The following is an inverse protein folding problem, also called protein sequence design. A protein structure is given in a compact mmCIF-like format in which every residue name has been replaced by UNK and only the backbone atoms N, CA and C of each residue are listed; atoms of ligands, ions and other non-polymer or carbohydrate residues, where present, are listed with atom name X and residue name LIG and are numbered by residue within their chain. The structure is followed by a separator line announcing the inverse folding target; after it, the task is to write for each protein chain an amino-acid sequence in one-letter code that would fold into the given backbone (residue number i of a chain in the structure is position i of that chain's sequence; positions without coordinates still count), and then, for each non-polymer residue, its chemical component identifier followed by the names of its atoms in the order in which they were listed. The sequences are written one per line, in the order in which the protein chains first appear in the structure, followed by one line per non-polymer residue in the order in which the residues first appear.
data_IF_298777787819
#
_entry.id   IF_298777787819
#
_cell.length_a   1.000
_cell.length_b   1.000
_cell.length_c   1.000
_cell.angle_alpha   90.00
_cell.angle_beta   90.00
_cell.angle_gamma   90.00
#
_symmetry.space_group_name_H-M   'P 1'
#
loop_
_entity.id
_entity.type
_entity.pdbx_description
1 polymer ?
#
# COMPACT_ATOMS: atom_id res chain seq x y z
N UNK A 1 -29.27 19.79 5.03
CA UNK A 1 -27.89 19.56 6.25
C UNK A 1 -27.99 18.37 6.06
N UNK A 2 -27.44 17.25 5.89
CA UNK A 2 -26.95 16.12 5.77
C UNK A 2 -26.26 15.72 6.94
N UNK A 3 -27.07 14.84 7.81
CA UNK A 3 -26.19 14.28 9.16
C UNK A 3 -25.31 13.32 8.55
N UNK A 4 -24.06 14.06 8.39
CA UNK A 4 -22.76 13.11 8.87
C UNK A 4 -22.30 11.97 9.88
N UNK A 5 -23.12 10.91 9.52
CA UNK A 5 -22.88 9.72 10.77
C UNK A 5 -21.65 9.47 10.59
N UNK A 6 -21.01 9.59 11.75
CA UNK A 6 -19.51 9.37 11.97
C UNK A 6 -19.12 7.76 11.59
N UNK A 7 -18.03 7.28 10.53
CA UNK A 7 -18.12 5.68 10.26
C UNK A 7 -17.69 5.24 11.40
N UNK A 8 -17.57 3.87 12.09
CA UNK A 8 -17.24 3.25 13.19
C UNK A 8 -16.22 2.72 12.63
N UNK A 9 -14.74 2.79 13.22
CA UNK A 9 -13.59 2.24 12.59
C UNK A 9 -13.58 0.16 12.25
N UNK A 10 -13.36 -0.08 11.37
CA UNK A 10 -13.28 -1.54 11.11
C UNK A 10 -12.35 -2.30 11.39
N UNK A 11 -12.55 -3.59 12.30
CA UNK A 11 -12.12 -4.17 12.63
C UNK A 11 -10.35 -4.56 12.22
N UNK A 12 -10.55 -4.53 11.35
CA UNK A 12 -9.18 -4.81 10.64
C UNK A 12 -8.07 -3.33 10.45
N UNK A 13 -8.92 -2.38 10.76
CA UNK A 13 -8.41 -0.56 11.00
C UNK A 13 -8.17 -0.34 12.30
N UNK A 14 -9.04 -0.89 13.46
CA UNK A 14 -8.58 -1.12 14.66
C UNK A 14 -7.21 -1.60 15.33
N UNK A 15 -7.45 -3.22 14.58
CA UNK A 15 -5.43 -3.70 14.19
C UNK A 15 -4.58 -3.11 13.91
N UNK A 16 -4.71 -2.07 12.86
CA UNK A 16 -3.66 -1.62 12.41
C UNK A 16 -3.13 -0.06 13.07
N UNK A 17 -4.19 0.12 14.24
CA UNK A 17 -3.78 1.52 14.89
C UNK A 17 -3.35 0.79 15.88
N UNK A 18 -3.14 -0.29 16.52
CA UNK A 18 -2.02 -0.66 17.93
C UNK A 18 -0.83 -0.31 17.22
N UNK A 19 -0.47 -0.10 18.15
CA UNK A 19 0.99 0.55 18.27
C UNK A 19 2.41 -0.70 17.41
N UNK A 20 2.21 -1.57 18.03
CA UNK A 20 2.77 -2.67 17.45
C UNK A 20 2.29 -3.25 15.89
N UNK A 21 1.28 -2.71 15.12
CA UNK A 21 1.03 -3.04 13.78
C UNK A 21 0.38 -1.60 13.20
N UNK A 22 1.40 -0.62 13.99
CA UNK A 22 1.05 1.01 13.05
C UNK A 22 1.74 0.65 11.62
N UNK A 23 1.32 0.27 10.86
CA UNK A 23 1.61 -0.04 9.49
C UNK A 23 1.29 1.32 8.50
N UNK A 24 2.63 1.87 7.60
CA UNK A 24 2.70 2.60 7.03
C UNK A 24 2.80 2.46 5.15
N UNK A 25 1.68 2.62 4.27
CA UNK A 25 2.02 2.39 3.26
C UNK A 25 2.59 3.28 2.54
N UNK A 26 4.24 3.53 1.85
CA UNK A 26 4.71 4.36 1.26
C UNK A 26 4.91 3.80 -0.35
N UNK A 27 4.28 4.85 -1.19
CA UNK A 27 4.03 4.58 -2.35
C UNK A 27 5.42 5.98 -2.83
N UNK A 28 6.24 5.34 -4.16
CA UNK A 28 7.40 6.41 -4.55
C UNK A 28 6.36 7.03 -6.09
N UNK A 29 6.66 7.96 -6.46
CA UNK A 29 6.34 7.98 -8.39
C UNK A 29 7.85 9.08 -8.54
N UNK A 30 8.55 8.40 -9.72
CA UNK A 30 9.24 9.37 -10.22
C UNK A 30 8.40 10.04 -11.16
N UNK A 31 9.11 11.28 -11.65
CA UNK A 31 8.68 12.42 -12.91
C UNK A 31 9.42 12.63 -13.46
N UNK A 32 9.13 13.09 -14.47
CA UNK A 32 10.37 13.35 -16.11
C UNK A 32 10.56 14.64 -15.58
N UNK A 33 9.92 15.38 -14.62
CA UNK A 33 10.81 16.86 -14.41
C UNK A 33 10.04 17.21 -12.94
N UNK A 34 10.89 18.17 -11.84
CA UNK A 34 10.80 18.22 -11.00
C UNK A 34 9.61 19.08 -10.47
N UNK A 35 8.54 18.77 -10.05
CA UNK A 35 7.50 19.01 -9.24
C UNK A 35 7.49 20.51 -8.58
N UNK A 36 6.93 21.76 -8.88
CA UNK A 36 6.85 22.76 -7.84
C UNK A 36 5.50 22.65 -6.75
N UNK A 37 6.08 23.11 -5.68
CA UNK A 37 4.63 22.98 -4.64
C UNK A 37 3.43 23.39 -4.85
N UNK A 38 3.39 24.24 -6.42
CA UNK A 38 1.83 25.31 -6.42
C UNK A 38 1.27 23.85 -7.55
N UNK A 39 1.95 23.29 -8.31
CA UNK A 39 1.79 22.44 -9.22
C UNK A 39 0.98 21.56 -8.38
N UNK A 40 1.98 20.62 -7.54
CA UNK A 40 1.11 19.66 -6.82
C UNK A 40 -0.12 19.76 -5.77
N UNK A 41 -0.32 21.08 -5.27
CA UNK A 41 -1.21 21.68 -4.69
C UNK A 41 -2.34 21.77 -5.22
N UNK A 42 -2.36 22.31 -6.74
CA UNK A 42 -3.16 22.11 -8.37
C UNK A 42 -3.74 21.18 -7.72
N UNK A 43 -2.95 19.85 -8.48
CA UNK A 43 -2.99 18.90 -8.80
C UNK A 43 -4.14 17.79 -7.39
N UNK A 44 -3.41 18.11 -6.43
CA UNK A 44 -4.34 17.14 -5.37
C UNK A 44 -5.29 17.77 -4.85
N UNK A 45 -5.21 19.35 -5.29
CA UNK A 45 -6.83 19.86 -4.70
C UNK A 45 -8.01 19.43 -5.68
N UNK A 46 -7.43 18.88 -7.16
CA UNK A 46 -9.05 18.24 -8.08
C UNK A 46 -8.61 16.95 -7.93
N UNK A 47 -7.95 16.10 -6.99
CA UNK A 47 -7.63 14.81 -7.22
C UNK A 47 -9.26 13.95 -6.71
N UNK A 48 -9.01 12.67 -6.54
CA UNK A 48 -10.12 11.63 -6.00
C UNK A 48 -9.28 11.67 -4.67
N UNK A 49 -8.27 12.29 -3.81
CA UNK A 49 -7.92 11.89 -2.61
C UNK A 49 -8.50 13.46 -1.90
N UNK A 50 -9.35 14.14 -2.03
CA UNK A 50 -10.13 15.22 -1.36
C UNK A 50 -10.94 14.78 -1.76
N UNK A 51 -11.64 14.07 -2.84
CA UNK A 51 -13.45 13.99 -3.17
C UNK A 51 -13.60 12.70 -1.96
N UNK A 52 -12.65 11.88 -1.78
CA UNK A 52 -13.00 10.44 -1.29
C UNK A 52 -12.89 10.64 0.11
N UNK A 53 -14.36 10.34 0.88
CA UNK A 53 -14.49 10.35 2.33
C UNK A 53 -13.59 9.94 3.50
N UNK A 54 -12.67 8.61 2.97
CA UNK A 54 -11.38 7.85 3.82
C UNK A 54 -10.45 9.33 3.99
N UNK A 55 -9.77 9.65 3.08
CA UNK A 55 -8.61 10.91 3.19
C UNK A 55 -9.27 11.98 3.66
N UNK A 56 -10.19 12.62 3.72
CA UNK A 56 -11.57 13.85 4.49
C UNK A 56 -11.72 13.39 5.77
N UNK A 57 -10.99 12.29 6.68
CA UNK A 57 -11.34 11.83 7.58
C UNK A 57 -10.35 11.69 9.19
N UNK A 58 -10.83 12.09 10.10
CA UNK A 58 -9.71 12.38 11.19
C UNK A 58 -10.13 10.85 12.20
N UNK A 59 -9.15 10.14 12.29
CA UNK A 59 -9.48 9.23 13.33
C UNK A 59 -9.79 10.02 14.97
N UNK A 60 -11.08 9.57 15.54
CA UNK A 60 -11.45 10.33 16.74
C UNK A 60 -11.69 9.23 17.39
N UNK A 61 -11.59 8.89 18.53
CA UNK A 61 -11.81 8.40 20.33
C UNK A 61 -12.91 9.15 20.78
N UNK A 62 -13.87 8.30 21.03
CA UNK A 62 -15.33 9.04 22.08
C UNK A 62 -14.95 8.96 23.07
N UNK A 63 -15.84 9.70 23.92
CA UNK A 63 -15.78 9.61 25.62
C UNK A 63 -15.64 8.28 26.09
N UNK A 64 -16.08 7.13 25.38
CA UNK A 64 -16.27 5.85 25.74
C UNK A 64 -15.32 4.86 25.27
N UNK A 65 -13.79 5.47 24.49
CA UNK A 65 -13.38 4.73 23.96
C UNK A 65 -13.25 4.19 22.74
N UNK A 66 -14.02 4.39 22.17
CA UNK A 66 -14.57 3.69 20.85
C UNK A 66 -14.20 4.52 19.20
N UNK A 67 -13.49 4.48 18.54
CA UNK A 67 -12.23 4.68 17.42
C UNK A 67 -13.76 5.26 16.11
N UNK A 68 -13.76 5.92 15.49
CA UNK A 68 -14.36 5.96 14.58
C UNK A 68 -13.95 7.66 13.95
N UNK A 69 -14.26 7.17 12.67
CA UNK A 69 -13.70 8.48 11.66
C UNK A 69 -14.91 9.44 11.65
N UNK A 70 -14.37 10.77 11.74
CA UNK A 70 -14.85 12.22 11.79
C UNK A 70 -14.76 12.67 10.71
N UNK A 71 -15.42 12.99 9.91
CA UNK A 71 -15.25 14.01 9.17
C UNK A 71 -14.90 15.27 8.66
N UNK A 72 -13.57 16.00 8.84
CA UNK A 72 -13.32 17.35 9.03
C UNK A 72 -12.95 17.96 7.33
N UNK A 73 -13.06 19.37 7.48
CA UNK A 73 -12.45 20.39 6.84
C UNK A 73 -10.83 20.32 6.82
N UNK A 74 -10.01 19.67 5.42
CA UNK A 74 -8.73 19.53 5.03
C UNK A 74 -8.09 20.50 5.16
N UNK A 75 -6.88 20.70 5.64
CA UNK A 75 -5.96 22.01 5.56
C UNK A 75 -5.18 21.03 4.84
N UNK A 76 -5.30 21.43 3.14
CA UNK A 76 -4.19 20.38 2.33
C UNK A 76 -2.52 21.19 2.82
N UNK A 77 -2.18 22.34 3.21
CA UNK A 77 -0.14 22.57 3.56
C UNK A 77 0.04 21.73 4.68
N UNK A 78 -1.05 20.99 5.48
CA UNK A 78 -0.23 20.23 6.56
C UNK A 78 -0.11 18.45 6.12
N UNK A 79 -0.08 18.85 4.69
CA UNK A 79 -0.01 17.17 3.95
C UNK A 79 0.79 17.12 2.93
N UNK A 80 0.80 18.54 2.57
CA UNK A 80 1.75 18.86 1.46
C UNK A 80 3.71 19.29 2.07
N UNK A 81 4.23 18.21 1.58
CA UNK A 81 5.90 18.64 2.54
C UNK A 81 6.39 18.76 0.81
N UNK A 82 7.31 20.12 0.86
CA UNK A 82 8.20 20.16 -0.67
C UNK A 82 9.28 20.49 0.37
N UNK A 83 10.52 19.57 -0.14
CA UNK A 83 11.72 19.54 -0.12
C UNK A 83 12.47 19.89 -2.01
N UNK A 84 12.91 21.39 -2.08
CA UNK A 84 13.02 21.53 -2.52
C UNK A 84 14.72 21.06 -2.98
N UNK A 85 15.56 20.68 -2.15
CA UNK A 85 17.22 20.29 -2.11
C UNK A 85 17.17 19.15 -1.88
N UNK A 86 18.50 18.49 -2.02
CA UNK A 86 18.66 17.16 -1.57
C UNK A 86 18.92 16.52 -0.33
N UNK A 87 17.57 15.32 0.00
CA UNK A 87 17.42 14.27 0.66
C UNK A 87 18.66 13.59 1.47
N UNK A 88 19.80 13.73 0.97
CA UNK A 88 20.46 12.59 1.10
C UNK A 88 22.20 13.26 0.58
N UNK A 89 23.34 13.07 1.33
CA UNK A 89 24.84 13.54 0.52
C UNK A 89 25.10 12.28 -0.35
N UNK A 90 24.11 11.40 -0.51
CA UNK A 90 24.48 10.69 -1.44
C UNK A 90 24.03 11.37 -2.87
N UNK A 91 25.35 10.96 -3.67
CA UNK A 91 25.26 11.30 -5.28
C UNK A 91 24.11 10.71 -6.59
N UNK A 92 23.66 9.77 -5.94
CA UNK A 92 22.19 8.72 -6.52
C UNK A 92 21.04 8.78 -6.17
N UNK A 93 20.32 9.34 -6.77
CA UNK A 93 18.97 10.10 -6.91
C UNK A 93 18.06 8.66 -6.23
N UNK A 94 18.48 7.49 -6.56
CA UNK A 94 17.67 6.58 -6.05
C UNK A 94 17.98 5.84 -4.39
N UNK A 95 19.44 5.76 -4.02
CA UNK A 95 20.16 5.87 -3.48
C UNK A 95 19.46 6.95 -2.22
N UNK A 96 19.67 8.33 -2.69
CA UNK A 96 18.87 9.33 -1.54
C UNK A 96 17.57 8.48 -1.11
N UNK A 97 16.72 8.70 -2.31
CA UNK A 97 15.22 8.63 -2.12
C UNK A 97 14.97 6.96 -0.99
N UNK A 98 15.77 6.16 -1.66
CA UNK A 98 15.67 4.70 -0.35
C UNK A 98 16.08 5.80 1.22
N UNK A 99 17.15 6.03 1.27
CA UNK A 99 17.32 6.83 2.39
C UNK A 99 16.75 7.14 3.06
N UNK A 100 15.93 8.28 2.67
CA UNK A 100 14.75 9.31 2.88
C UNK A 100 13.46 8.76 3.73
N UNK A 101 13.33 7.24 2.60
CA UNK A 101 12.20 6.60 2.82
C UNK A 101 12.53 5.40 4.33
N UNK A 102 13.96 5.44 3.90
CA UNK A 102 14.12 4.54 5.24
C UNK A 102 14.25 5.21 6.73
N UNK A 103 14.67 6.36 6.70
CA UNK A 103 14.54 7.23 7.66
C UNK A 103 12.92 7.80 8.29
N UNK A 104 12.05 7.70 7.32
CA UNK A 104 10.83 8.03 7.22
C UNK A 104 10.08 6.51 7.89
N UNK A 105 10.10 5.81 7.95
CA UNK A 105 10.04 4.61 8.08
C UNK A 105 10.13 4.06 9.80
N UNK A 106 11.39 4.59 10.12
CA UNK A 106 11.52 4.95 11.69
C UNK A 106 11.22 6.12 12.28
N UNK A 107 11.59 7.60 11.71
CA UNK A 107 11.55 8.56 12.49
C UNK A 107 10.44 9.26 12.51
N UNK A 108 9.43 8.98 12.01
CA UNK A 108 8.49 9.88 11.38
C UNK A 108 7.03 8.70 11.36
N UNK A 109 6.45 8.76 12.38
CA UNK A 109 5.10 8.36 12.57
C UNK A 109 3.84 9.48 11.80
N UNK A 110 3.01 9.02 11.06
CA UNK A 110 1.90 9.40 10.96
C UNK A 110 1.02 10.02 11.80
N UNK A 111 0.84 11.89 12.38
CA UNK A 111 0.12 12.21 13.05
C UNK A 111 -1.15 11.87 13.20
N UNK A 112 -2.21 11.31 14.50
CA UNK A 112 -3.22 11.37 14.79
C UNK A 112 -4.16 12.23 14.73
N UNK A 113 -3.65 13.61 14.53
CA UNK A 113 -4.50 14.82 14.44
C UNK A 113 -4.78 15.45 12.72
N UNK A 114 -4.74 14.98 12.26
CA UNK A 114 -4.94 14.81 10.74
C UNK A 114 -5.43 13.95 10.13
N UNK A 115 -6.05 13.56 9.16
CA UNK A 115 -5.82 12.50 8.45
C UNK A 115 -4.79 12.05 7.98
N UNK A 116 -4.91 10.39 7.76
CA UNK A 116 -3.51 9.41 7.99
C UNK A 116 -2.78 9.24 6.73
N UNK A 117 -2.34 10.56 5.94
CA UNK A 117 -1.53 10.54 4.79
C UNK A 117 -1.22 11.90 4.28
N UNK A 118 0.08 11.45 3.96
CA UNK A 118 0.74 12.94 3.56
C UNK A 118 1.74 12.57 2.34
N UNK A 119 2.36 13.64 1.74
CA UNK A 119 2.57 13.47 0.37
C UNK A 119 3.83 14.74 0.16
N UNK A 120 4.65 14.10 -0.17
CA UNK A 120 6.54 14.97 0.29
C UNK A 120 6.92 15.01 -1.36
N UNK A 121 7.30 15.96 -1.79
CA UNK A 121 7.76 16.65 -3.27
C UNK A 121 9.33 16.85 -2.98
N UNK A 122 9.86 15.46 -3.94
CA UNK A 122 11.36 15.76 -3.78
C UNK A 122 11.47 16.51 -4.88
N UNK A 123 12.11 17.74 -5.27
CA UNK A 123 12.08 18.82 -6.01
C UNK A 123 13.33 18.54 -6.65
N UNK A 124 14.93 18.28 -6.00
CA UNK A 124 16.10 17.55 -6.69
C UNK A 124 16.05 16.36 -7.23
N UNK A 125 15.28 15.74 -6.69
CA UNK A 125 14.91 13.74 -7.13
C UNK A 125 14.00 13.42 -8.07
N UNK A 126 13.59 14.84 -8.25
CA UNK A 126 11.91 14.80 -9.76
C UNK A 126 11.24 13.62 -8.75
N UNK A 127 11.07 13.10 -7.53
CA UNK A 127 10.17 12.40 -7.35
C UNK A 127 9.12 12.47 -6.31
N UNK A 128 7.76 12.21 -6.22
CA UNK A 128 6.74 12.23 -5.22
C UNK A 128 6.46 11.29 -4.16
N UNK A 129 6.80 10.95 -3.05
CA UNK A 129 6.36 10.09 -2.11
C UNK A 129 5.26 10.60 -1.03
N UNK A 130 4.38 9.09 -1.90
CA UNK A 130 2.99 9.23 -0.65
C UNK A 130 3.34 8.56 0.77
N UNK A 131 2.19 8.39 1.56
CA UNK A 131 2.52 7.81 2.85
C UNK A 131 1.21 7.91 3.14
N UNK A 132 0.75 6.48 3.33
CA UNK A 132 -0.61 5.84 3.75
C UNK A 132 -1.24 5.25 4.96
N UNK A 133 -1.50 5.52 5.88
CA UNK A 133 -2.04 4.44 7.37
C UNK A 133 -2.95 3.53 6.62
N UNK A 134 -2.48 2.24 6.91
CA UNK A 134 -3.03 1.20 6.57
C UNK A 134 -4.30 0.95 6.91
N UNK A 135 -4.95 1.75 7.78
CA UNK A 135 -6.26 2.03 8.12
C UNK A 135 -7.05 2.33 7.52
N UNK A 136 -6.58 3.35 6.11
CA UNK A 136 -7.38 3.48 5.08
C UNK A 136 -7.57 3.18 3.99
N UNK A 137 -6.67 2.24 3.72
CA UNK A 137 -7.07 1.13 2.80
C UNK A 137 -5.83 -0.01 2.86
N UNK A 138 -6.37 -1.21 1.96
CA UNK A 138 -4.81 -1.95 1.32
C UNK A 138 -4.21 -1.70 0.74
N UNK A 139 -2.96 -1.53 0.18
CA UNK A 139 -1.68 -1.16 -1.20
C UNK A 139 -2.52 -2.11 -2.28
N UNK A 140 -3.03 -2.48 -2.52
CA UNK A 140 -4.16 -2.78 -4.19
C UNK A 140 -5.04 -1.74 -3.99
N UNK A 141 -6.10 -1.60 -3.35
CA UNK A 141 -7.38 -0.50 -3.53
C UNK A 141 -5.96 1.03 -3.40
N UNK A 142 -5.20 1.08 -2.78
CA UNK A 142 -4.34 2.54 -2.86
C UNK A 142 -3.66 2.90 -4.03
N UNK A 143 -3.17 1.48 -4.26
CA UNK A 143 -2.15 1.74 -5.73
C UNK A 143 -3.56 1.78 -7.24
N UNK A 144 -4.66 1.34 -6.72
CA UNK A 144 -5.47 1.50 -7.62
C UNK A 144 -5.87 2.79 -7.51
N UNK A 145 -6.47 3.74 -6.44
CA UNK A 145 -6.59 5.16 -6.49
C UNK A 145 -5.65 5.80 -7.08
N UNK A 146 -4.27 5.68 -6.95
CA UNK A 146 -3.46 5.87 -7.58
C UNK A 146 -3.15 6.10 -8.86
N UNK A 147 -3.45 5.06 -9.98
CA UNK A 147 -3.81 4.86 -10.97
C UNK A 147 -4.54 5.60 -11.44
N UNK A 148 -5.94 5.52 -10.83
CA UNK A 148 -7.20 6.58 -10.86
C UNK A 148 -6.99 7.77 -11.18
N UNK A 149 -5.58 8.91 -10.63
CA UNK A 149 -5.28 10.03 -10.56
C UNK A 149 -4.66 10.45 -11.39
N UNK A 150 -3.94 9.23 -12.34
CA UNK A 150 -3.21 8.99 -13.81
C UNK A 150 -3.94 9.03 -14.93
N UNK A 151 -3.25 9.84 -16.11
CA UNK A 151 -4.08 9.52 -17.26
C UNK A 151 -2.44 8.41 -18.11
N UNK A 152 -3.21 8.11 -19.32
CA UNK A 152 -2.20 7.53 -20.33
C UNK A 152 -1.65 8.91 -21.20
N UNK A 153 0.06 8.50 -21.41
CA UNK A 153 0.84 9.99 -21.80
C UNK A 153 -0.09 9.77 -23.32
N UNK A 154 -0.17 8.82 -24.01
CA UNK A 154 -0.85 8.56 -24.91
C UNK A 154 -2.30 9.27 -25.76
N UNK A 155 -2.69 8.99 -24.34
CA UNK A 155 -4.26 9.81 -24.56
C UNK A 155 -4.79 9.92 -22.99
N UNK A 156 -5.23 11.51 -23.07
CA UNK A 156 -5.36 12.38 -21.70
C UNK A 156 -6.20 11.98 -21.29
N UNK A 157 -7.11 11.25 -22.07
CA UNK A 157 -8.82 11.20 -21.48
C UNK A 157 -8.72 9.40 -20.95
N UNK A 158 -7.79 8.92 -21.10
CA UNK A 158 -8.11 7.63 -20.77
C UNK A 158 -7.15 6.95 -19.66
N UNK A 159 -7.66 5.99 -18.37
CA UNK A 159 -6.42 5.76 -16.91
C UNK A 159 -6.07 4.56 -17.58
N UNK A 160 -4.92 4.32 -17.16
CA UNK A 160 -3.64 3.64 -17.06
C UNK A 160 -4.45 2.12 -16.94
N UNK A 161 -4.67 1.16 -17.59
CA UNK A 161 -5.47 0.02 -17.83
C UNK A 161 -4.57 -1.06 -16.74
N UNK A 162 -4.78 -1.20 -15.65
CA UNK A 162 -4.82 -2.74 -15.00
C UNK A 162 -5.18 -3.39 -15.79
N UNK A 163 -4.02 -4.64 -16.10
CA UNK A 163 -4.87 -6.22 -17.14
C UNK A 163 -5.26 -7.06 -15.92
N UNK A 164 -6.43 -6.70 -15.40
CA UNK A 164 -6.72 -7.70 -14.24
C UNK A 164 -7.48 -8.75 -15.78
N UNK A 165 -6.40 -9.86 -15.67
CA UNK A 165 -6.59 -11.01 -16.34
C UNK A 165 -7.49 -11.88 -15.69
N UNK A 166 -8.81 -12.00 -16.57
CA UNK A 166 -9.91 -12.65 -15.74
C UNK A 166 -9.20 -14.22 -15.56
N UNK A 167 -9.23 -14.72 -14.34
CA UNK A 167 -9.11 -16.31 -14.50
C UNK A 167 -9.78 -16.80 -15.21
N UNK A 168 -9.10 -17.36 -16.14
CA UNK A 168 -9.28 -18.15 -17.05
C UNK A 168 -10.21 -19.92 -16.07
N UNK A 169 -11.68 -19.81 -16.47
CA UNK A 169 -12.59 -20.60 -16.02
C UNK A 169 -12.80 -21.91 -17.21
N UNK A 170 -11.39 -22.33 -16.50
CA UNK A 170 -11.32 -24.11 -17.52
C UNK A 170 -12.72 -24.60 -16.93
N UNK A 171 -14.00 -24.21 -17.57
CA UNK A 171 -15.30 -25.17 -17.08
C UNK A 171 -15.17 -26.48 -17.94
N UNK A 172 -14.35 -27.11 -17.00
CA UNK A 172 -14.21 -28.86 -17.33
C UNK A 172 -15.26 -29.42 -16.43
N UNK A 173 -16.20 -29.94 -17.38
CA UNK A 173 -17.69 -30.32 -16.66
C UNK A 173 -17.53 -31.31 -15.79
N UNK A 174 -17.18 -31.34 -14.50
CA UNK A 174 -16.59 -32.56 -13.15
C UNK A 174 -17.43 -33.24 -12.99
N UNK A 175 -17.89 -34.79 -13.12
CA UNK A 175 -18.74 -35.31 -12.68
C UNK A 175 -18.57 -35.67 -10.71
N UNK A 176 -20.11 -35.08 -10.39
CA UNK A 176 -19.98 -35.34 -9.24
C UNK A 176 -19.06 -35.90 -8.02
N UNK A 177 -18.91 -37.28 -8.69
CA UNK A 177 -17.69 -37.84 -7.50
C UNK A 177 -16.32 -37.19 -7.78
N UNK A 178 -15.86 -36.39 -9.06
CA UNK A 178 -14.94 -35.91 -8.42
C UNK A 178 -14.79 -34.69 -7.67
N UNK A 179 -15.64 -34.26 -7.50
CA UNK A 179 -16.46 -33.07 -7.19
C UNK A 179 -16.42 -33.28 -5.71
N UNK A 180 -16.95 -34.41 -5.48
CA UNK A 180 -16.93 -34.48 -3.83
C UNK A 180 -15.63 -35.18 -3.25
N UNK A 181 -14.94 -35.95 -3.98
CA UNK A 181 -13.26 -36.43 -3.51
C UNK A 181 -12.46 -35.13 -3.36
N UNK A 182 -12.53 -33.80 -4.81
CA UNK A 182 -12.10 -32.69 -4.23
C UNK A 182 -12.07 -32.05 -2.75
N UNK A 183 -14.11 -32.03 -2.54
CA UNK A 183 -14.38 -31.55 -0.90
C UNK A 183 -13.24 -32.10 -0.08
N UNK A 184 -13.81 -33.81 -0.34
CA UNK A 184 -13.44 -34.68 1.45
C UNK A 184 -11.86 -34.37 1.05
N UNK A 185 -10.66 -34.26 0.12
CA UNK A 185 -9.59 -33.96 -0.19
C UNK A 185 -9.41 -32.46 0.48
N UNK A 186 -9.84 -31.33 -0.04
CA UNK A 186 -9.83 -29.82 0.32
C UNK A 186 -10.39 -29.88 2.20
N UNK A 187 -11.15 -30.62 2.54
CA UNK A 187 -11.70 -30.79 4.09
C UNK A 187 -10.85 -31.41 5.17
N UNK A 188 -9.76 -32.52 4.55
CA UNK A 188 -8.83 -33.53 4.75
C UNK A 188 -7.29 -32.13 5.10
N UNK A 189 -7.24 -31.75 3.73
CA UNK A 189 -5.86 -30.46 4.01
C UNK A 189 -6.16 -30.28 5.10
N UNK A 190 -7.48 -29.29 5.36
CA UNK A 190 -7.56 -28.14 6.14
C UNK A 190 -7.90 -28.37 7.52
N UNK A 191 -8.25 -29.79 7.71
CA UNK A 191 -8.23 -30.45 9.25
C UNK A 191 -6.87 -30.99 9.57
N UNK A 192 -5.92 -30.95 8.78
CA UNK A 192 -4.32 -31.28 8.96
C UNK A 192 -4.00 -30.07 9.14
N UNK A 193 -3.87 -28.93 8.35
CA UNK A 193 -3.13 -27.59 8.45
C UNK A 193 -3.91 -27.06 9.48
N UNK A 194 -5.39 -27.13 10.57
CA UNK A 194 -5.86 -26.79 11.46
C UNK A 194 -4.95 -27.56 12.61
N UNK A 195 -4.85 -28.33 12.55
CA UNK A 195 -4.33 -28.97 13.51
C UNK A 195 -2.51 -29.06 13.42
N UNK A 196 -1.88 -28.87 12.48
CA UNK A 196 -0.70 -28.49 12.63
C UNK A 196 -0.60 -26.94 13.20
N UNK A 197 -1.25 -26.46 12.99
CA UNK A 197 -1.91 -24.36 13.54
C UNK A 197 -1.93 -24.68 15.16
N UNK A 198 -2.71 -25.51 15.08
CA UNK A 198 -3.39 -25.18 16.56
C UNK A 198 -1.97 -26.47 17.36
N UNK A 199 -0.84 -26.56 17.13
CA UNK A 199 0.13 -27.81 17.23
C UNK A 199 1.65 -26.86 17.88
N UNK A 200 1.03 -25.93 16.38
CA UNK A 200 2.38 -24.81 16.43
C UNK A 200 1.87 -24.09 17.36
N UNK A 201 0.49 -23.11 17.36
CA UNK A 201 0.60 -22.08 18.62
C UNK A 201 0.42 -22.48 20.11
N UNK A 202 0.04 -23.69 20.38
CA UNK A 202 -0.23 -24.46 21.96
C UNK A 202 1.58 -25.17 22.25
N UNK A 203 2.13 -25.59 21.21
CA UNK A 203 3.65 -26.12 21.89
C UNK A 203 4.70 -25.70 20.96
N UNK A 204 4.84 -25.03 19.79
CA UNK A 204 5.87 -24.57 19.21
C UNK A 204 5.89 -23.70 19.39
N UNK A 205 7.60 -23.40 20.19
CA UNK A 205 7.46 -21.68 19.63
C UNK A 205 8.43 -21.80 18.29
N UNK A 206 7.94 -20.90 17.60
CA UNK A 206 8.55 -20.52 16.09
C UNK A 206 9.21 -20.59 16.10
N UNK A 207 10.01 -21.44 14.80
CA UNK A 207 11.46 -21.62 14.38
C UNK A 207 11.84 -19.85 14.65
N UNK A 208 13.28 -19.94 14.80
CA UNK A 208 14.27 -19.03 14.65
C UNK A 208 14.39 -18.68 13.43
N UNK A 209 13.74 -17.75 12.31
CA UNK A 209 13.78 -17.63 10.54
C UNK A 209 15.16 -16.48 10.99
N UNK A 210 15.67 -16.47 9.34
CA UNK A 210 16.75 -15.48 9.34
C UNK A 210 16.32 -13.88 9.19
N UNK A 211 14.60 -14.04 9.19
CA UNK A 211 13.99 -13.17 9.21
C UNK A 211 13.22 -12.49 10.25
N UNK A 212 13.56 -13.15 11.50
CA UNK A 212 13.13 -12.54 12.48
C UNK A 212 14.32 -12.02 13.47
N UNK A 213 13.92 -10.71 13.57
CA UNK A 213 14.71 -9.95 14.55
C UNK A 213 14.11 -9.90 16.13
N UNK A 214 15.68 -9.61 17.03
CA UNK A 214 15.00 -9.92 18.72
C UNK A 214 14.81 -8.44 18.73
N UNK A 215 14.54 -8.48 19.91
CA UNK A 215 13.30 -7.46 20.45
C UNK A 215 14.17 -6.03 20.60
N UNK A 216 13.46 -4.90 19.90
CA UNK A 216 14.43 -3.64 19.74
C UNK A 216 14.81 -3.53 18.22
N UNK A 217 15.12 -4.31 17.46
CA UNK A 217 15.24 -4.41 16.18
C UNK A 217 14.28 -3.31 15.25
N UNK A 218 13.48 -3.24 16.29
CA UNK A 218 11.98 -2.55 15.37
C UNK A 218 12.14 -0.71 15.40
N UNK A 219 13.40 -0.22 16.43
CA UNK A 219 13.80 0.94 16.45
C UNK A 219 15.25 1.12 16.15
N UNK A 220 15.91 -0.13 15.19
CA UNK A 220 17.31 0.13 14.08
C UNK A 220 16.90 0.97 13.08
N UNK A 221 17.75 1.34 12.30
CA UNK A 221 17.81 2.11 10.93
C UNK A 221 17.71 1.12 10.56
N UNK A 222 16.37 1.24 9.35
CA UNK A 222 16.11 0.79 8.45
C UNK A 222 17.23 0.87 6.78
N UNK A 223 17.22 0.14 6.35
CA UNK A 223 17.44 0.37 4.84
C UNK A 223 16.41 -0.52 4.34
N UNK A 224 17.01 0.60 3.27
CA UNK A 224 15.71 0.02 1.92
C UNK A 224 16.60 0.07 0.87
N UNK A 225 16.80 -1.21 -0.15
CA UNK A 225 17.56 -1.02 -1.11
C UNK A 225 16.39 -1.80 -2.41
N UNK A 226 16.30 -1.41 -3.43
CA UNK A 226 15.39 -0.99 -4.87
C UNK A 226 16.04 -2.43 -5.12
N UNK A 227 15.16 -3.74 -5.64
CA UNK A 227 15.87 -4.52 -6.42
C UNK A 227 14.47 -4.03 -7.95
N UNK A 228 15.47 -3.85 -9.34
CA UNK A 228 14.72 -3.86 -10.57
C UNK A 228 14.84 -4.93 -11.33
N UNK A 229 13.34 -5.52 -11.25
CA UNK A 229 13.03 -6.38 -12.48
C UNK A 229 12.36 -6.21 -13.65
N UNK A 230 12.91 -6.76 -14.83
CA UNK A 230 12.56 -6.70 -16.36
C UNK A 230 11.00 -7.16 -16.24
N UNK A 231 10.03 -6.53 -16.59
CA UNK A 231 8.93 -6.82 -16.93
C UNK A 231 8.55 -8.44 -18.12
N UNK A 232 9.39 -8.22 -18.95
CA UNK A 232 9.66 -9.10 -19.80
C UNK A 232 10.38 -10.62 -19.46
N UNK A 233 11.11 -10.41 -18.14
CA UNK A 233 11.33 -11.57 -17.57
C UNK A 233 10.30 -12.09 -16.82
N UNK A 234 9.61 -11.59 -15.87
CA UNK A 234 8.36 -11.76 -15.44
C UNK A 234 7.60 -12.33 -15.95
N UNK A 235 7.58 -11.78 -17.29
CA UNK A 235 6.38 -12.65 -18.08
C UNK A 235 7.05 -13.90 -18.05
N UNK A 236 8.06 -13.91 -19.08
CA UNK A 236 8.73 -14.98 -19.49
C UNK A 236 8.62 -16.16 -18.19
N UNK A 237 8.84 -16.01 -17.01
CA UNK A 237 8.59 -16.89 -15.66
C UNK A 237 7.15 -17.08 -15.74
N UNK A 238 6.16 -16.55 -15.83
CA UNK A 238 4.93 -16.55 -15.63
C UNK A 238 4.15 -17.60 -17.24
N UNK A 239 5.03 -17.47 -17.96
CA UNK A 239 4.58 -18.29 -19.46
C UNK A 239 4.85 -19.86 -19.06
N UNK A 240 6.16 -20.08 -18.18
CA UNK A 240 6.96 -21.25 -18.22
C UNK A 240 6.55 -21.81 -16.78
N UNK A 241 6.10 -21.39 -15.27
CA UNK A 241 5.34 -21.73 -14.38
C UNK A 241 3.97 -21.89 -14.33
N UNK A 242 3.07 -22.83 -14.58
CA UNK A 242 1.84 -23.09 -14.28
C UNK A 242 1.54 -22.92 -12.77
N UNK A 243 0.87 -22.09 -12.89
CA UNK A 243 -0.11 -21.70 -11.32
C UNK A 243 1.03 -20.70 -10.69
N UNK A 244 1.51 -19.83 -11.09
CA UNK A 244 2.56 -18.40 -11.00
C UNK A 244 1.48 -17.36 -10.30
N UNK A 245 0.80 -16.37 -9.70
CA UNK A 245 0.31 -15.51 -9.26
C UNK A 245 1.45 -14.22 -9.54
N UNK A 246 2.01 -13.31 -10.52
CA UNK A 246 2.45 -12.21 -10.52
C UNK A 246 1.43 -11.03 -11.07
N UNK A 247 1.12 -10.14 -9.59
CA UNK A 247 1.12 -9.23 -10.48
C UNK A 247 2.30 -7.82 -11.02
N UNK A 248 2.49 -7.73 -12.56
CA UNK A 248 3.16 -7.00 -12.96
C UNK A 248 2.56 -5.85 -14.04
N UNK A 249 3.05 -4.52 -13.35
CA UNK A 249 2.30 -3.50 -13.55
C UNK A 249 3.29 -2.74 -14.36
N UNK A 250 2.83 -3.02 -15.81
CA UNK A 250 3.62 -1.92 -16.80
C UNK A 250 2.51 -0.10 -16.91
N UNK A 251 3.84 0.25 -17.13
CA UNK A 251 2.88 2.09 -17.15
C UNK A 251 3.74 2.22 -18.68
N UNK A 252 4.22 1.84 -19.55
CA UNK A 252 4.84 2.40 -21.10
C UNK A 252 4.18 3.66 -21.01
N UNK A 253 5.55 4.50 -20.69
CA UNK A 253 5.40 5.77 -21.34
C UNK A 253 6.37 5.80 -23.25
N UNK A 254 6.14 5.69 -23.95
CA UNK A 254 7.07 5.39 -25.20
C UNK A 254 6.48 7.03 -25.47
N UNK A 255 7.63 7.59 -25.67
CA UNK A 255 7.83 8.72 -26.70
C UNK A 255 7.63 9.16 -28.21
#
# INVERSE_FOLDING_TARGET
MGINMDEPLTPAGRLFMQPEMNTIINCVLGLDRPAGIDIARSVISNSLIIKHPRFTSLLVKDKQGREHWKRVELELDRHIMYLPGPVSESTDDETAVNEYLADLSVSCPLSTDKPLWEIHILGAHKCVVMRFHHALGDGVSLLSLMLTMCRKVSDGDTMPTMETRASSKNTVTETIGTRLWKMLKMIWFTLIYMFEFIMKSLWLRDKETVVRGGAGVELWPRKLATAKFSLDDMKAVKSNIENTAFAAFKVSVDY
#
